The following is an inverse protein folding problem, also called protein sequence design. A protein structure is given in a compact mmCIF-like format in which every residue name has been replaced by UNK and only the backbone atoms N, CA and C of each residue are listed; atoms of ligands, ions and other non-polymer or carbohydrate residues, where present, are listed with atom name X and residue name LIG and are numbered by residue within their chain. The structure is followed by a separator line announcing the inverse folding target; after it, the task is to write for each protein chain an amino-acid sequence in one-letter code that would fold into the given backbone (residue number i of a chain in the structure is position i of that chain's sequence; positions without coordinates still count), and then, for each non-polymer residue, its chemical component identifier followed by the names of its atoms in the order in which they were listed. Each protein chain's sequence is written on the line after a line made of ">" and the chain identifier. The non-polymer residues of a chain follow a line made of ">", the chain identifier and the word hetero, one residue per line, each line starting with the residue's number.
data_IF_189622682125
#
_entry.id   IF_189622682125
#
_cell.length_a   1.000
_cell.length_b   1.000
_cell.length_c   1.000
_cell.angle_alpha   90.00
_cell.angle_beta   90.00
_cell.angle_gamma   90.00
#
_symmetry.space_group_name_H-M   'P 1'
#
loop_
_entity.id
_entity.type
_entity.pdbx_description
1 polymer ?
#
# COMPACT_ATOMS: atom_id res chain seq x y z
N UNK A 1 13.42 -7.43 12.71
CA UNK A 1 12.64 -8.60 13.07
C UNK A 1 11.48 -8.81 14.35
N UNK A 2 11.37 -7.95 15.13
CA UNK A 2 10.34 -8.32 15.75
C UNK A 2 9.20 -7.28 15.66
N UNK A 3 9.15 -6.18 14.49
CA UNK A 3 8.36 -5.57 13.94
C UNK A 3 7.72 -6.20 12.82
N UNK A 4 8.60 -7.14 12.09
CA UNK A 4 8.06 -7.64 10.61
C UNK A 4 7.44 -9.51 11.42
N UNK A 5 8.08 -9.45 12.39
CA UNK A 5 7.08 -10.61 12.81
C UNK A 5 5.76 -10.49 13.60
N UNK A 6 5.65 -9.49 14.23
CA UNK A 6 4.21 -9.06 14.70
C UNK A 6 3.07 -8.80 13.16
N UNK A 7 4.14 -8.63 12.31
CA UNK A 7 3.11 -7.83 11.34
C UNK A 7 2.99 -9.43 10.45
N UNK A 8 3.85 -9.98 10.25
CA UNK A 8 2.93 -11.19 9.55
C UNK A 8 1.92 -12.28 10.88
N UNK A 9 2.62 -12.22 12.28
CA UNK A 9 1.56 -12.68 13.03
C UNK A 9 0.06 -12.15 13.00
N UNK A 10 0.03 -10.95 13.31
CA UNK A 10 -1.15 -9.63 12.73
C UNK A 10 -2.22 -10.32 11.33
N UNK A 11 -1.33 -10.57 9.95
CA UNK A 11 -1.74 -11.18 8.98
C UNK A 11 -2.15 -12.61 9.08
N UNK A 12 -1.57 -13.35 9.93
CA UNK A 12 -2.32 -14.85 9.95
C UNK A 12 -3.34 -14.86 10.54
N UNK A 13 -3.15 -14.03 11.96
CA UNK A 13 -4.47 -14.15 12.76
C UNK A 13 -5.98 -13.29 11.98
N UNK A 14 -5.72 -12.13 11.33
CA UNK A 14 -6.75 -11.65 10.62
C UNK A 14 -7.08 -12.61 9.87
N UNK A 15 -6.20 -13.15 8.51
CA UNK A 15 -6.73 -13.80 7.63
C UNK A 15 -7.55 -15.35 8.46
N UNK A 16 -7.00 -15.69 9.63
CA UNK A 16 -7.75 -17.10 10.27
C UNK A 16 -9.16 -16.51 10.75
N UNK A 17 -9.29 -15.35 11.13
CA UNK A 17 -10.74 -14.78 11.58
C UNK A 17 -11.54 -14.30 10.23
N UNK A 18 -11.19 -14.26 9.26
CA UNK A 18 -11.69 -13.91 7.97
C UNK A 18 -11.98 -15.48 7.24
N UNK A 19 -11.37 -16.10 7.58
CA UNK A 19 -11.91 -17.48 6.85
C UNK A 19 -12.81 -18.04 8.04
N UNK A 20 -12.75 -18.04 9.54
CA UNK A 20 -13.68 -18.92 10.30
C UNK A 20 -15.00 -17.74 10.11
N UNK A 21 -14.93 -16.63 9.83
CA UNK A 21 -15.99 -15.86 9.84
C UNK A 21 -16.83 -16.23 8.95
N UNK A 22 -15.95 -16.41 7.25
CA UNK A 22 -16.83 -17.42 6.29
C UNK A 22 -17.27 -18.39 5.98
N UNK A 23 -16.45 -19.27 7.07
CA UNK A 23 -17.27 -20.81 7.51
C UNK A 23 -18.42 -20.63 8.07
N UNK A 24 -18.54 -19.43 9.22
CA UNK A 24 -19.68 -19.46 10.06
C UNK A 24 -21.10 -18.81 9.37
N UNK A 25 -20.36 -17.95 8.13
CA UNK A 25 -21.70 -17.20 7.13
C UNK A 25 -22.39 -18.21 6.24
N UNK A 26 -21.52 -19.12 5.92
CA UNK A 26 -21.46 -20.25 5.20
C UNK A 26 -22.62 -21.24 5.49
N UNK A 27 -22.27 -21.65 6.71
CA UNK A 27 -23.16 -22.43 7.62
C UNK A 27 -24.15 -21.74 7.67
N UNK A 28 -24.72 -20.54 7.86
CA UNK A 28 -25.95 -20.02 8.52
C UNK A 28 -26.76 -19.78 6.70
N UNK A 29 -25.89 -19.69 5.95
CA UNK A 29 -26.14 -19.09 4.68
C UNK A 29 -27.17 -20.66 3.87
N UNK A 30 -26.13 -21.73 3.93
CA UNK A 30 -26.45 -22.73 3.77
C UNK A 30 -25.81 -23.30 1.81
N UNK A 31 -24.74 -21.90 1.74
CA UNK A 31 -24.17 -22.00 0.50
C UNK A 31 -22.56 -23.22 0.74
N UNK A 32 -22.02 -24.23 0.03
CA UNK A 32 -21.45 -24.65 0.02
C UNK A 32 -19.85 -24.01 -0.02
N UNK A 33 -18.87 -24.30 0.28
CA UNK A 33 -17.02 -24.07 0.17
C UNK A 33 -17.22 -24.10 -1.22
N UNK A 34 -17.29 -25.19 -1.75
CA UNK A 34 -17.54 -24.96 -3.45
C UNK A 34 -17.21 -24.38 -4.01
N UNK A 35 -18.73 -23.59 -3.99
CA UNK A 35 -19.23 -22.52 -4.44
C UNK A 35 -18.44 -21.14 -4.28
N UNK A 36 -17.79 -21.24 -3.19
CA UNK A 36 -17.03 -19.58 -3.26
C UNK A 36 -15.46 -20.32 -3.94
N UNK A 37 -15.04 -21.45 -3.85
CA UNK A 37 -13.56 -21.66 -4.74
C UNK A 37 -13.80 -21.36 -6.56
N UNK A 38 -15.50 -21.86 -7.06
CA UNK A 38 -15.94 -21.16 -7.68
C UNK A 38 -15.23 -19.72 -8.20
N UNK A 39 -16.12 -18.99 -7.30
CA UNK A 39 -15.73 -17.31 -7.72
C UNK A 39 -14.23 -16.84 -7.13
N UNK A 40 -13.33 -17.77 -6.99
CA UNK A 40 -12.11 -17.03 -6.72
C UNK A 40 -11.13 -17.36 -7.83
N UNK A 41 -11.22 -16.03 -8.50
CA UNK A 41 -10.66 -15.78 -9.63
C UNK A 41 -8.88 -16.13 -9.48
N UNK A 42 -8.26 -17.24 -9.57
CA UNK A 42 -6.98 -17.23 -9.50
C UNK A 42 -5.73 -17.02 -10.22
N UNK A 43 -5.77 -16.44 -11.39
CA UNK A 43 -5.52 -15.18 -12.07
C UNK A 43 -5.37 -13.72 -11.16
N UNK A 44 -6.41 -13.56 -10.57
CA UNK A 44 -6.66 -12.47 -10.12
C UNK A 44 -5.92 -12.07 -8.88
N UNK A 45 -5.54 -12.86 -7.69
CA UNK A 45 -5.09 -13.55 -6.68
C UNK A 45 -3.40 -13.55 -7.54
N UNK A 46 -3.23 -13.96 -8.78
CA UNK A 46 -1.52 -14.32 -8.42
C UNK A 46 -1.19 -12.54 -9.30
N UNK A 47 -1.83 -12.21 -9.80
CA UNK A 47 -1.81 -10.75 -9.86
C UNK A 47 -1.66 -9.75 -8.64
N UNK A 48 -3.07 -10.06 -7.51
CA UNK A 48 -2.77 -9.07 -6.81
C UNK A 48 -1.58 -9.24 -5.62
N UNK A 49 -1.23 -10.23 -5.32
CA UNK A 49 0.44 -10.13 -4.50
C UNK A 49 1.53 -9.46 -5.40
N UNK A 50 1.88 -9.66 -6.65
CA UNK A 50 3.19 -8.58 -6.77
C UNK A 50 2.60 -7.37 -6.41
N UNK A 51 1.40 -6.69 -6.77
CA UNK A 51 1.22 -5.27 -6.55
C UNK A 51 1.19 -4.92 -5.02
N UNK A 52 0.37 -5.82 -4.48
CA UNK A 52 -0.02 -5.65 -2.77
C UNK A 52 1.54 -5.78 -2.11
N UNK A 53 2.59 -6.36 -2.49
CA UNK A 53 4.23 -6.63 -2.55
C UNK A 53 4.53 -5.15 -2.20
N UNK A 54 4.33 -4.71 -3.93
CA UNK A 54 4.78 -3.28 -4.03
C UNK A 54 4.18 -1.91 -3.35
N UNK A 55 3.21 -2.23 -3.25
CA UNK A 55 2.47 -1.06 -2.35
C UNK A 55 2.83 -1.13 -1.08
N UNK A 56 2.93 -2.57 -0.05
CA UNK A 56 3.98 -2.59 1.28
C UNK A 56 5.06 -2.07 1.28
N UNK A 57 5.84 -2.46 -0.04
CA UNK A 57 7.20 -2.07 0.44
C UNK A 57 7.25 -0.07 -0.13
N UNK A 58 6.46 0.12 -0.92
CA UNK A 58 6.46 1.42 -1.01
C UNK A 58 6.14 2.33 0.21
N UNK A 59 5.05 2.11 0.70
CA UNK A 59 4.09 2.73 2.33
C UNK A 59 5.26 2.19 3.20
N UNK A 60 5.68 1.25 3.27
CA UNK A 60 6.87 0.78 4.12
C UNK A 60 8.07 2.03 4.19
N UNK A 61 8.25 2.23 2.59
CA UNK A 61 9.61 2.76 3.33
C UNK A 61 9.16 4.79 3.30
N UNK A 62 8.22 5.12 2.50
CA UNK A 62 7.43 6.38 2.87
C UNK A 62 7.14 6.36 4.35
N UNK A 63 6.36 5.26 5.30
CA UNK A 63 6.25 5.75 6.74
C UNK A 63 7.49 5.76 7.72
N UNK A 64 8.61 4.99 6.96
CA UNK A 64 9.59 4.64 7.67
C UNK A 64 10.61 6.02 7.61
N UNK A 65 10.54 6.52 6.23
CA UNK A 65 10.86 8.02 6.08
C UNK A 65 10.14 9.70 7.05
N UNK A 66 8.97 9.23 6.81
CA UNK A 66 8.20 10.18 7.91
C UNK A 66 8.68 10.01 9.53
N UNK A 67 8.52 8.33 9.63
CA UNK A 67 8.80 7.98 11.14
C UNK A 67 10.03 8.65 11.53
N UNK A 68 10.92 9.23 11.30
CA UNK A 68 12.26 9.12 11.31
C UNK A 68 12.46 10.54 11.52
N UNK A 69 12.12 11.26 10.68
CA UNK A 69 11.71 12.64 11.25
C UNK A 69 10.91 13.32 12.27
N UNK A 70 10.11 12.74 12.98
CA UNK A 70 8.85 12.57 14.36
C UNK A 70 10.04 12.28 15.17
N UNK A 71 10.21 13.45 16.23
CA UNK A 71 11.35 13.54 17.59
C UNK A 71 10.18 13.15 18.59
N UNK A 72 8.69 13.67 18.65
CA UNK A 72 7.80 13.72 19.83
C UNK A 72 6.52 12.91 18.85
N UNK A 73 6.20 11.70 19.01
CA UNK A 73 4.52 11.44 18.86
C UNK A 73 3.97 11.90 18.81
N UNK A 74 3.57 13.15 20.21
CA UNK A 74 2.53 13.57 20.56
C UNK A 74 2.40 14.87 19.86
N UNK A 75 3.13 15.25 18.71
CA UNK A 75 3.55 16.12 17.86
C UNK A 75 2.71 15.96 16.37
N UNK A 76 0.88 16.42 16.81
CA UNK A 76 -0.01 16.15 16.11
C UNK A 76 0.35 16.78 14.47
N UNK A 77 1.12 17.73 14.00
CA UNK A 77 1.37 17.92 12.97
C UNK A 77 1.83 17.05 12.20
N UNK A 78 2.85 16.36 12.44
CA UNK A 78 3.68 15.66 11.43
C UNK A 78 3.23 14.27 12.01
N UNK A 79 2.88 13.66 12.61
CA UNK A 79 2.06 12.43 13.20
C UNK A 79 0.88 12.31 11.88
N UNK A 80 0.56 13.13 11.86
CA UNK A 80 -1.07 12.60 10.74
C UNK A 80 -0.50 12.14 9.55
N UNK A 81 0.72 12.91 9.01
CA UNK A 81 1.01 12.37 7.57
C UNK A 81 0.93 10.27 8.10
N UNK A 82 1.51 10.35 8.96
CA UNK A 82 1.47 8.30 9.12
C UNK A 82 -0.39 7.64 8.36
N UNK A 83 -1.22 8.95 8.39
CA UNK A 83 -2.65 8.70 7.92
C UNK A 83 -2.33 8.33 6.24
N UNK A 84 -2.00 9.07 5.60
CA UNK A 84 -1.61 9.20 3.95
C UNK A 84 -1.60 7.97 3.44
N UNK A 85 -1.34 6.68 3.82
CA UNK A 85 -1.93 5.43 3.19
C UNK A 85 -3.38 5.01 3.01
N UNK A 86 -4.03 5.31 4.33
CA UNK A 86 -5.44 5.48 4.07
C UNK A 86 -6.34 6.10 3.13
N UNK A 87 -5.76 7.16 3.11
CA UNK A 87 -6.23 8.60 2.28
C UNK A 87 -6.14 7.67 0.72
N UNK A 88 -5.03 6.83 0.55
CA UNK A 88 -4.85 6.85 -0.84
C UNK A 88 -5.61 4.88 -1.48
N UNK A 89 -5.61 4.40 0.03
CA UNK A 89 -6.69 3.13 0.08
C UNK A 89 -7.47 3.82 -0.46
N UNK A 90 -8.20 4.40 0.43
CA UNK A 90 -9.83 4.92 0.66
C UNK A 90 -10.16 5.21 -0.78
N UNK A 91 -9.39 6.23 -1.52
CA UNK A 91 -8.89 6.81 -2.91
C UNK A 91 -8.99 5.83 -4.22
N UNK A 92 -8.24 4.59 -3.82
CA UNK A 92 -8.60 3.11 -4.79
C UNK A 92 -10.24 2.83 -5.24
N UNK A 93 -10.63 2.71 -3.84
CA UNK A 93 -11.86 1.92 -3.93
C UNK A 93 -13.26 3.07 -4.89
N UNK A 94 -12.10 4.19 -5.17
CA UNK A 94 -13.45 5.02 -6.30
C UNK A 94 -13.77 4.20 -7.37
N UNK A 95 -12.62 3.30 -8.07
CA UNK A 95 -12.61 2.34 -9.28
C UNK A 95 -13.55 1.47 -9.32
N UNK A 96 -14.38 1.00 -7.93
CA UNK A 96 -15.42 0.35 -7.82
C UNK A 96 -16.48 0.94 -8.79
N UNK A 97 -16.99 1.55 -7.92
CA UNK A 97 -17.93 2.87 -8.70
C UNK A 97 -18.36 2.85 -10.57
N UNK A 98 -17.27 3.03 -11.27
CA UNK A 98 -17.11 3.22 -12.32
C UNK A 98 -15.53 2.84 -13.01
N UNK A 99 -15.11 1.32 -13.74
CA UNK A 99 -13.85 1.25 -13.66
C UNK A 99 -13.37 2.16 -15.02
N UNK A 100 -14.08 1.87 -15.55
CA UNK A 100 -13.60 2.43 -17.21
C UNK A 100 -13.69 4.28 -17.04
N UNK A 101 -14.03 5.23 -16.04
CA UNK A 101 -13.82 6.13 -16.15
C UNK A 101 -12.57 6.99 -16.24
N UNK A 102 -12.29 7.81 -16.62
CA UNK A 102 -10.78 8.47 -16.80
C UNK A 102 -9.81 8.84 -15.60
N UNK A 103 -11.00 8.85 -14.45
CA UNK A 103 -10.40 9.18 -12.96
C UNK A 103 -9.72 7.48 -12.28
N UNK A 104 -10.62 6.73 -12.73
CA UNK A 104 -10.18 4.91 -12.50
C UNK A 104 -9.37 4.73 -13.68
N UNK A 105 -8.95 5.19 -14.32
CA UNK A 105 -7.71 4.78 -15.63
C UNK A 105 -5.95 5.64 -14.60
N UNK A 106 -6.57 6.72 -14.43
CA UNK A 106 -5.55 7.49 -13.86
C UNK A 106 -5.14 6.99 -12.00
N UNK A 107 -6.41 6.76 -11.45
CA UNK A 107 -5.99 5.96 -10.36
C UNK A 107 -4.80 4.57 -10.29
N UNK A 108 -5.45 4.00 -11.61
CA UNK A 108 -4.88 2.53 -12.17
C UNK A 108 -3.52 2.52 -12.21
N UNK A 109 -3.03 4.28 -12.55
CA UNK A 109 -1.57 4.39 -13.02
C UNK A 109 -0.38 5.25 -12.43
N UNK A 110 -1.28 5.84 -10.96
CA UNK A 110 -0.75 6.47 -10.17
C UNK A 110 0.08 5.52 -8.97
N UNK A 111 1.26 5.94 -8.70
CA UNK A 111 1.74 4.58 -8.08
C UNK A 111 1.22 4.20 -6.42
N UNK A 112 0.72 5.56 -5.70
CA UNK A 112 0.18 5.42 -4.29
C UNK A 112 -1.12 4.29 -3.91
N UNK A 113 -1.79 4.77 -5.37
CA UNK A 113 -2.89 3.67 -5.38
C UNK A 113 -2.84 2.53 -6.53
N UNK A 114 -2.09 2.69 -6.89
CA UNK A 114 -1.81 1.44 -8.51
C UNK A 114 -2.16 -0.09 -7.66
N UNK A 115 -1.26 -0.35 -6.50
CA UNK A 115 -0.99 -1.22 -6.09
C UNK A 115 -2.60 -2.11 -5.71
N UNK A 116 -3.49 -0.75 -5.40
CA UNK A 116 -4.86 -1.57 -5.02
C UNK A 116 -5.46 -1.23 -5.88
N UNK A 117 -5.47 0.04 -7.05
CA UNK A 117 -6.64 0.13 -8.03
C UNK A 117 -6.62 -0.13 -9.11
N UNK A 118 -5.38 -0.78 -9.54
CA UNK A 118 -5.22 -1.95 -10.92
C UNK A 118 -5.31 -2.95 -10.65
N UNK A 119 -5.37 -4.02 -9.23
CA UNK A 119 -5.77 -5.61 -9.52
C UNK A 119 -7.71 -5.47 -9.29
N UNK A 120 -8.00 -4.15 -8.61
CA UNK A 120 -9.16 -3.83 -8.31
C UNK A 120 -10.21 -4.21 -9.76
N UNK A 121 -9.57 -2.80 -10.70
CA UNK A 121 -9.85 -3.18 -11.99
C UNK A 121 -9.96 -3.78 -12.61
N UNK A 122 -8.52 -4.88 -12.80
CA UNK A 122 -8.67 -6.51 -13.31
C UNK A 122 -10.17 -6.85 -13.03
N UNK A 123 -10.22 -6.91 -11.54
CA UNK A 123 -10.85 -7.92 -10.99
C UNK A 123 -12.44 -7.53 -11.87
N UNK A 124 -12.29 -6.35 -12.33
CA UNK A 124 -13.88 -5.54 -12.35
C UNK A 124 -14.13 -5.78 -13.85
N UNK A 125 -13.08 -5.43 -14.77
CA UNK A 125 -12.98 -4.93 -15.78
C UNK A 125 -12.44 -5.44 -16.99
N UNK A 126 -12.41 -5.25 -17.81
CA UNK A 126 -11.38 -6.26 -19.16
C UNK A 126 -9.94 -4.93 -19.26
N UNK A 127 -9.16 -5.23 -18.51
CA UNK A 127 -8.26 -3.96 -18.44
C UNK A 127 -6.64 -4.86 -19.07
N UNK A 128 -6.35 -4.25 -20.35
CA UNK A 128 -5.62 -5.18 -21.13
C UNK A 128 -3.79 -5.32 -20.44
N UNK A 129 -3.39 -6.28 -21.39
CA UNK A 129 -2.43 -6.74 -20.31
C UNK A 129 -1.19 -5.46 -20.46
N UNK A 130 -1.07 -4.63 -21.44
CA UNK A 130 -0.26 -3.89 -21.51
C UNK A 130 0.10 -2.61 -20.13
N UNK A 131 -1.35 -2.25 -20.37
CA UNK A 131 -2.01 -1.61 -19.00
C UNK A 131 -1.23 -1.92 -17.45
N UNK A 132 -1.48 -3.36 -17.16
CA UNK A 132 -1.23 -4.35 -16.10
C UNK A 132 0.80 -4.01 -15.91
N UNK A 133 1.26 -4.35 -17.41
CA UNK A 133 2.71 -4.36 -17.51
C UNK A 133 2.98 -2.81 -17.11
N UNK A 134 2.58 -1.97 -17.59
CA UNK A 134 3.29 -0.81 -17.42
C UNK A 134 2.99 0.19 -16.46
N UNK A 135 1.57 -0.34 -15.54
CA UNK A 135 1.38 0.43 -14.37
C UNK A 135 1.97 -0.35 -13.41
N UNK A 136 2.83 -1.83 -13.26
CA UNK A 136 3.79 -2.44 -12.38
C UNK A 136 5.09 -1.91 -12.77
N UNK A 137 5.13 -1.58 -14.08
CA UNK A 137 6.94 -0.91 -14.42
C UNK A 137 7.01 0.49 -13.78
N UNK A 138 5.91 1.28 -13.56
CA UNK A 138 5.55 2.76 -12.90
C UNK A 138 5.65 2.45 -11.09
N UNK A 139 5.46 1.20 -11.08
CA UNK A 139 4.86 1.27 -9.30
C UNK A 139 6.62 0.34 -9.08
N UNK A 140 7.47 -0.54 -9.72
CA UNK A 140 8.69 -0.50 -9.68
C UNK A 140 9.68 0.42 -9.68
N UNK A 141 9.66 1.35 -10.83
CA UNK A 141 10.41 2.78 -10.54
C UNK A 141 10.21 3.30 -9.83
N UNK A 142 8.81 3.39 -9.02
CA UNK A 142 8.47 4.60 -7.84
C UNK A 142 8.89 4.04 -6.64
N UNK A 143 8.82 2.51 -6.37
CA UNK A 143 10.06 2.01 -5.39
C UNK A 143 11.13 2.21 -5.61
N UNK A 144 11.91 2.19 -6.40
CA UNK A 144 13.12 2.75 -6.13
C UNK A 144 13.89 3.77 -6.05
N UNK A 145 12.74 4.44 -6.69
CA UNK A 145 12.98 6.15 -6.54
C UNK A 145 13.10 6.92 -5.06
N UNK A 146 11.78 6.10 -4.79
CA UNK A 146 11.19 6.23 -2.92
C UNK A 146 12.65 5.66 -1.98
N UNK A 147 13.12 4.56 -2.13
CA UNK A 147 13.37 3.62 -1.37
C UNK A 147 15.34 4.52 -0.92
N UNK A 148 15.70 5.30 -2.40
CA UNK A 148 16.81 6.16 -2.43
C UNK A 148 16.54 7.74 -1.55
N UNK A 149 15.34 7.98 -1.56
CA UNK A 149 15.22 9.25 -0.90
C UNK A 149 14.90 8.82 0.33
N UNK A 150 13.77 7.98 1.03
CA UNK A 150 13.39 7.53 2.25
C UNK A 150 15.33 6.54 3.13
N UNK A 151 15.71 6.20 2.55
CA UNK A 151 17.12 6.15 2.81
C UNK A 151 18.33 6.98 3.19
N UNK A 152 18.09 8.33 2.67
CA UNK A 152 18.79 9.60 2.66
C UNK A 152 18.42 10.18 4.02
N UNK A 153 16.87 10.70 3.77
CA UNK A 153 16.00 11.50 4.80
C UNK A 153 16.26 10.71 6.63
N UNK A 154 16.79 8.89 6.05
CA UNK A 154 16.46 8.59 6.79
C UNK A 154 18.17 8.67 7.86
N UNK A 155 19.24 8.31 7.02
CA UNK A 155 20.56 8.69 7.42
C UNK A 155 20.72 9.91 7.62
N UNK A 156 19.75 11.19 7.74
CA UNK A 156 19.99 12.39 8.03
C UNK A 156 19.18 12.80 9.46
N UNK A 157 18.04 11.73 9.37
CA UNK A 157 17.20 12.38 10.95
C UNK A 157 18.49 11.81 12.02
N UNK A 158 19.19 10.29 11.40
CA UNK A 158 19.96 10.40 12.76
C UNK A 158 20.72 10.58 13.29
N UNK A 159 21.50 11.72 12.67
CA UNK A 159 22.55 12.68 12.80
C UNK A 159 22.25 13.98 13.35
N UNK A 160 20.93 14.13 13.52
CA UNK A 160 20.31 15.50 13.62
C UNK A 160 19.58 14.89 15.15
N UNK A 161 20.17 14.40 15.92
CA UNK A 161 19.91 14.00 17.65
C UNK A 161 19.56 15.36 18.22
N UNK A 162 18.60 15.41 18.88
CA UNK A 162 17.80 16.30 19.93
C UNK A 162 17.35 17.51 19.38
N UNK A 163 16.68 17.74 17.83
CA UNK A 163 16.01 19.02 17.49
C UNK A 163 15.11 18.21 16.62
N UNK A 164 14.00 18.53 16.74
CA UNK A 164 13.14 17.96 15.07
C UNK A 164 13.45 18.96 14.47
N UNK A 165 14.12 18.10 13.01
CA UNK A 165 14.37 18.92 11.75
C UNK A 165 12.93 19.78 11.46
N UNK A 166 12.91 20.70 10.56
CA UNK A 166 11.97 21.71 9.87
C UNK A 166 12.16 21.24 8.45
N UNK A 167 10.83 20.60 8.22
CA UNK A 167 10.58 20.67 6.46
C UNK A 167 11.78 20.98 5.14
N UNK A 168 11.90 22.10 5.81
CA UNK A 168 12.91 23.18 5.28
C UNK A 168 14.55 22.70 4.97
N UNK A 169 14.86 22.26 6.39
CA UNK A 169 16.11 21.97 6.49
C UNK A 169 15.99 19.90 6.08
N UNK A 170 15.00 18.93 5.95
CA UNK A 170 15.26 18.12 4.94
C UNK A 170 15.11 17.63 4.27
N UNK A 171 14.57 19.10 3.85
CA UNK A 171 14.68 19.56 1.77
C UNK A 171 15.90 19.39 1.31
N UNK A 172 16.41 20.68 2.29
CA UNK A 172 17.90 21.11 2.32
C UNK A 172 19.19 19.74 2.04
N UNK A 173 18.75 18.94 3.46
CA UNK A 173 19.53 18.08 3.56
C UNK A 173 19.51 16.82 2.41
N UNK A 174 18.05 16.36 1.61
CA UNK A 174 18.51 16.04 0.84
C UNK A 174 18.53 16.22 -0.70
N UNK A 175 18.83 17.66 -1.06
CA UNK A 175 19.50 18.12 -2.42
C UNK A 175 20.88 17.91 -2.12
N UNK A 176 21.73 17.96 -0.59
CA UNK A 176 23.04 17.96 -0.68
C UNK A 176 23.57 16.59 -0.82
N UNK A 177 24.57 16.28 -2.01
CA UNK A 177 25.15 15.49 -2.46
C UNK A 177 25.83 14.34 -1.21
#
# INVERSE_FOLDING_TARGET
>A
LGITLTGISSMITYSLLFILGGVIYFQFTGTSVLTILEYLHFPSIALFLPFALMGVLIWNAILAAIASVITDPNNSGKSSLMMLPLVFVIASFLVTRDPDSGLSVFLSWFPLTSATSMPMRWAITEVGISQLIGSFLILLLTFYLIRKIAAKIFRVSILLTGKEPSWSEVYKFVRMK
#
